data_IF_959237937187
#
_entry.id   IF_959237937187
#
_cell.length_a   1.000
_cell.length_b   1.000
_cell.length_c   1.000
_cell.angle_alpha   90.00
_cell.angle_beta   90.00
_cell.angle_gamma   90.00
#
_symmetry.space_group_name_H-M   'P 1'
#
loop_
_entity.id
_entity.type
_entity.pdbx_description
1 polymer ?
#
# COMPACT_ATOMS: atom_id res chain seq x y z
N UNK A 1 16.18 -19.93 -8.86
CA UNK A 1 15.36 -19.12 -9.86
C UNK A 1 14.90 -18.28 -8.68
N UNK A 2 15.39 -17.10 -8.89
CA UNK A 2 14.76 -15.74 -7.87
C UNK A 2 13.67 -15.73 -7.90
N UNK A 3 12.46 -15.62 -7.10
CA UNK A 3 11.00 -15.22 -7.17
C UNK A 3 11.59 -13.57 -6.84
N UNK A 4 11.54 -13.04 -8.06
CA UNK A 4 11.99 -11.50 -8.18
C UNK A 4 10.99 -10.65 -7.24
N UNK A 5 11.73 -9.48 -6.32
CA UNK A 5 10.54 -9.01 -5.81
C UNK A 5 9.34 -8.44 -5.96
N UNK A 6 9.39 -8.13 -7.62
CA UNK A 6 8.43 -7.92 -8.84
C UNK A 6 7.40 -8.93 -8.16
N UNK A 7 7.45 -10.35 -8.74
CA UNK A 7 6.85 -11.11 -8.43
C UNK A 7 5.40 -11.09 -6.70
N UNK A 8 6.79 -11.26 -6.17
CA UNK A 8 5.61 -10.87 -4.79
C UNK A 8 5.27 -9.46 -4.40
N UNK A 9 5.54 -8.69 -5.26
CA UNK A 9 4.98 -7.42 -5.25
C UNK A 9 3.53 -7.41 -6.16
N UNK A 10 3.76 -8.24 -7.07
CA UNK A 10 2.58 -8.31 -8.12
C UNK A 10 1.53 -8.86 -7.17
N UNK A 11 1.78 -10.23 -6.54
CA UNK A 11 1.29 -11.21 -5.90
C UNK A 11 0.42 -9.99 -4.54
N UNK A 12 1.16 -9.29 -3.77
CA UNK A 12 0.78 -8.73 -2.57
C UNK A 12 -0.50 -7.31 -3.68
N UNK A 13 0.07 -6.44 -4.50
CA UNK A 13 -0.67 -5.53 -4.72
C UNK A 13 -1.99 -5.84 -5.19
N UNK A 14 -2.71 -7.71 -6.04
CA UNK A 14 -3.31 -7.91 -6.44
C UNK A 14 -4.02 -8.75 -4.66
N UNK A 15 -3.58 -9.40 -4.18
CA UNK A 15 -4.55 -9.38 -2.56
C UNK A 15 -4.96 -8.39 -2.17
N UNK A 16 -4.00 -6.92 -1.47
CA UNK A 16 -4.86 -5.84 -1.27
C UNK A 16 -5.93 -5.55 -2.40
N UNK A 17 -5.58 -5.36 -3.49
CA UNK A 17 -7.05 -5.36 -4.57
C UNK A 17 -8.39 -5.81 -4.06
N UNK A 18 -8.08 -7.26 -4.56
CA UNK A 18 -8.52 -8.22 -4.44
C UNK A 18 -9.37 -8.11 -2.79
N UNK A 19 -8.98 -7.79 -2.11
CA UNK A 19 -9.65 -8.00 -0.17
C UNK A 19 -10.14 -6.46 -0.02
N UNK A 20 -9.37 -5.59 -0.74
CA UNK A 20 -10.16 -4.09 -0.67
C UNK A 20 -11.88 -4.30 -1.70
N UNK A 21 -11.73 -4.72 -2.40
CA UNK A 21 -13.02 -4.58 -3.37
C UNK A 21 -14.19 -5.77 -2.98
N UNK A 22 -13.42 -6.80 -1.94
CA UNK A 22 -14.42 -7.87 -1.87
C UNK A 22 -14.80 -7.39 -0.30
N UNK A 23 -14.09 -6.66 0.55
CA UNK A 23 -15.12 -6.10 1.85
C UNK A 23 -15.42 -4.47 1.36
N UNK A 24 -15.62 -3.68 0.29
CA UNK A 24 -16.35 -2.74 -0.03
C UNK A 24 -17.43 -3.53 -1.00
N UNK A 25 -17.81 -4.38 -1.50
CA UNK A 25 -18.49 -5.21 -2.07
C UNK A 25 -19.56 -5.94 -0.98
N UNK A 26 -18.84 -5.98 0.67
CA UNK A 26 -20.23 -6.70 1.37
C UNK A 26 -20.37 -5.97 2.46
N UNK A 27 -20.56 -4.68 2.26
CA UNK A 27 -21.13 -3.46 3.18
C UNK A 27 -20.43 -3.31 4.10
N UNK A 28 -19.34 -3.87 4.34
CA UNK A 28 -18.86 -3.70 5.38
C UNK A 28 -17.59 -2.20 5.51
N UNK A 29 -18.10 -0.91 5.22
CA UNK A 29 -17.37 -0.02 4.73
C UNK A 29 -15.79 0.43 5.74
N UNK A 30 -15.96 -0.08 6.92
CA UNK A 30 -14.64 0.41 7.59
C UNK A 30 -14.04 -0.29 7.65
N UNK A 31 -14.29 -1.74 7.37
CA UNK A 31 -13.51 -2.92 7.01
C UNK A 31 -12.56 -2.47 5.92
N UNK A 32 -13.61 -2.26 4.64
CA UNK A 32 -12.99 -1.93 2.98
C UNK A 32 -12.09 -0.70 3.29
N UNK A 33 -12.07 0.47 4.06
CA UNK A 33 -11.13 1.49 4.28
C UNK A 33 -10.15 1.30 5.20
N UNK A 34 -10.31 0.25 6.22
CA UNK A 34 -9.02 -0.82 6.78
C UNK A 34 -8.36 -0.96 5.85
N UNK A 35 -8.75 -2.17 4.95
CA UNK A 35 -7.68 -3.07 3.63
C UNK A 35 -7.25 -1.88 2.80
N UNK A 36 -8.26 -0.77 2.22
CA UNK A 36 -7.35 0.36 2.00
C UNK A 36 -6.06 0.96 2.60
N UNK A 37 -6.17 1.34 3.73
CA UNK A 37 -5.26 2.16 4.61
C UNK A 37 -3.68 0.83 4.76
N UNK A 38 -3.99 -0.34 4.98
CA UNK A 38 -3.05 -1.81 4.96
C UNK A 38 -2.31 -1.82 3.57
N UNK A 39 -3.08 -1.10 2.08
CA UNK A 39 -2.47 -1.72 1.26
C UNK A 39 -1.53 -0.48 0.71
N UNK A 40 -1.70 0.94 1.07
CA UNK A 40 -1.27 2.26 0.58
C UNK A 40 -0.18 1.77 1.89
N UNK A 41 -0.21 1.70 2.86
CA UNK A 41 0.91 1.39 3.59
C UNK A 41 2.09 0.23 3.71
N UNK A 42 1.32 -0.75 3.35
CA UNK A 42 2.88 -1.65 2.26
C UNK A 42 3.47 -1.26 0.83
N UNK A 43 2.45 -0.08 0.21
CA UNK A 43 3.18 0.42 -0.82
C UNK A 43 4.22 1.44 -0.26
N UNK A 44 3.96 2.28 0.63
CA UNK A 44 4.88 2.81 0.84
C UNK A 44 6.05 2.38 1.48
N UNK A 45 5.98 1.16 2.36
CA UNK A 45 7.76 0.18 2.54
C UNK A 45 8.15 -0.04 1.67
N UNK A 46 7.47 -0.59 0.60
CA UNK A 46 8.03 -0.92 -0.31
C UNK A 46 9.04 0.31 -1.36
N UNK A 47 8.02 1.23 -1.34
CA UNK A 47 8.73 2.64 -2.06
C UNK A 47 10.06 3.16 -1.27
N UNK A 48 10.66 2.74 -0.09
CA UNK A 48 11.35 3.45 0.46
C UNK A 48 12.46 1.99 0.64
N UNK A 49 12.25 0.74 0.67
CA UNK A 49 12.66 -0.41 0.04
C UNK A 49 13.51 -0.32 -1.37
N UNK A 50 12.33 0.07 -2.54
CA UNK A 50 13.03 0.72 -3.51
C UNK A 50 14.22 1.79 -3.62
N UNK A 51 13.86 2.97 -2.67
CA UNK A 51 14.50 4.11 -2.72
C UNK A 51 15.89 3.45 -2.42
N UNK A 52 16.15 2.75 -0.97
CA UNK A 52 17.47 2.29 -0.75
C UNK A 52 17.98 1.36 -1.76
N UNK A 53 17.40 0.70 -2.28
CA UNK A 53 17.77 0.01 -4.03
C UNK A 53 18.34 1.39 -4.80
N UNK A 54 17.52 1.77 -4.67
CA UNK A 54 17.99 3.12 -5.67
C UNK A 54 19.48 4.19 -5.74
N UNK A 55 19.18 3.88 -3.85
CA UNK A 55 20.55 4.58 -3.57
C UNK A 55 21.76 3.80 -3.77
N UNK A 56 21.81 2.34 -3.88
CA UNK A 56 22.93 1.21 -3.83
C UNK A 56 23.31 0.74 -5.44
N UNK A 57 22.92 1.98 -6.28
CA UNK A 57 22.61 1.58 -7.76
C UNK A 57 21.69 0.48 -8.38
N UNK A 58 21.12 -0.11 -7.56
CA UNK A 58 20.90 -1.59 -7.97
C UNK A 58 19.45 -1.25 -8.66
N UNK A 59 18.60 -0.09 -8.75
CA UNK A 59 17.38 0.18 -9.21
C UNK A 59 17.15 1.03 -10.53
N UNK A 60 17.13 0.95 -11.78
CA UNK A 60 16.86 1.70 -12.91
C UNK A 60 15.95 2.75 -12.70
N UNK A 61 14.92 3.37 -11.40
CA UNK A 61 14.32 4.62 -11.19
C UNK A 61 14.97 5.52 -9.94
N UNK A 62 14.99 6.33 -10.57
CA UNK A 62 15.31 7.27 -9.38
C UNK A 62 14.90 7.08 -7.99
N UNK A 63 15.52 7.55 -6.85
CA UNK A 63 15.08 7.50 -5.51
C UNK A 63 14.12 8.26 -4.89
N UNK A 64 14.02 9.53 -6.01
CA UNK A 64 13.01 10.34 -5.82
C UNK A 64 11.94 10.30 -5.89
N UNK A 65 11.54 9.22 -7.33
CA UNK A 65 10.34 8.60 -7.25
C UNK A 65 9.88 7.76 -6.50
N UNK A 66 10.78 6.82 -5.91
CA UNK A 66 10.14 6.33 -4.72
C UNK A 66 9.76 7.29 -3.57
N UNK A 67 10.69 8.38 -3.38
CA UNK A 67 10.19 9.00 -1.92
C UNK A 67 9.09 9.64 -2.80
N UNK A 68 8.67 10.37 -3.79
CA UNK A 68 7.34 11.14 -3.80
C UNK A 68 6.64 9.83 -4.11
N UNK A 69 6.81 8.83 -4.12
CA UNK A 69 5.24 8.12 -4.93
C UNK A 69 5.36 7.40 -3.07
N UNK A 70 6.11 6.92 -2.50
CA UNK A 70 6.35 6.53 -0.70
C UNK A 70 5.60 7.67 0.16
N UNK A 71 5.69 8.89 -0.29
CA UNK A 71 4.96 9.84 0.38
C UNK A 71 3.68 9.68 0.64
N UNK A 72 3.37 9.83 -0.95
CA UNK A 72 1.71 9.77 -1.91
C UNK A 72 0.71 8.49 -0.61
N UNK A 73 1.53 7.35 -0.70
CA UNK A 73 0.80 5.81 0.15
C UNK A 73 1.34 6.31 1.47
N UNK A 74 1.57 6.37 1.87
CA UNK A 74 1.98 7.21 3.60
C UNK A 74 0.46 8.28 4.15
N UNK A 75 0.62 9.29 3.02
CA UNK A 75 -0.30 10.26 2.84
C UNK A 75 -1.82 9.16 2.98
N UNK A 76 -2.31 8.28 2.18
CA UNK A 76 -3.35 7.58 1.66
C UNK A 76 -3.53 6.81 3.08
N UNK A 77 -2.71 6.34 3.11
CA UNK A 77 -2.24 5.15 4.71
C UNK A 77 -3.38 5.97 5.65
N UNK A 78 -2.66 6.96 6.43
CA UNK A 78 -3.41 7.88 7.22
C UNK A 78 -4.77 8.16 6.50
N UNK A 79 -4.77 8.95 5.52
CA UNK A 79 -6.44 8.97 5.38
C UNK A 79 -7.11 8.33 5.38
N UNK A 80 -7.45 6.89 4.96
CA UNK A 80 -8.04 5.54 4.85
C UNK A 80 -8.33 5.07 6.17
N UNK A 81 -6.98 5.24 6.95
CA UNK A 81 -7.37 4.83 8.38
C UNK A 81 -7.93 5.23 9.13
N UNK A 82 -7.88 6.74 9.04
CA UNK A 82 -8.73 7.86 10.21
C UNK A 82 -10.27 7.53 9.63
N UNK A 83 -10.70 7.57 8.18
CA UNK A 83 -11.67 7.07 8.23
C UNK A 83 -12.51 5.82 7.97
N UNK A 84 -11.25 4.30 7.84
CA UNK A 84 -12.13 3.67 8.67
C UNK A 84 -12.10 3.51 10.40
N UNK A 85 -11.16 4.09 10.93
CA UNK A 85 -11.58 4.47 12.71
C UNK A 85 -12.77 5.50 12.49
N UNK A 86 -12.97 6.10 12.27
CA UNK A 86 -14.13 7.07 12.47
C UNK A 86 -15.19 6.37 12.36
N UNK A 87 -15.32 5.89 10.90
CA UNK A 87 -16.75 4.91 10.83
C UNK A 87 -16.98 3.30 11.65
N UNK A 88 -16.09 2.65 12.20
CA UNK A 88 -15.90 2.24 13.26
C UNK A 88 -16.38 2.64 14.81
N UNK A 89 -15.97 3.86 15.19
CA UNK A 89 -16.87 4.29 16.48
C UNK A 89 -18.47 5.01 16.67
N UNK A 90 -18.76 4.91 15.07
CA UNK A 90 -19.98 6.26 14.76
C UNK A 90 -20.85 4.98 14.44
N UNK A 91 -20.45 3.65 14.47
CA UNK A 91 -21.70 2.37 14.70
C UNK A 91 -21.64 1.76 16.40
#
# INVERSE_FOLDING_TARGET
MAVGTRTVLALLGVVVLTVGIYLHATERESAGYAVMALGFATAAGWAFLGMELARRGAASVPANTYLSGGMAAVTLTVYFGLRARALATSS
#
